data_IF_907721825816
#
_entry.id   IF_907721825816
#
_cell.length_a   1.000
_cell.length_b   1.000
_cell.length_c   1.000
_cell.angle_alpha   90.00
_cell.angle_beta   90.00
_cell.angle_gamma   90.00
#
_symmetry.space_group_name_H-M   'P 1'
#
loop_
_entity.id
_entity.type
_entity.pdbx_description
1 polymer ?
#
# COMPACT_ATOMS: atom_id res chain seq x y z
N UNK A 1 25.41 0.36 -18.03
CA UNK A 1 23.85 -0.12 -18.18
C UNK A 1 23.28 1.14 -17.76
N UNK A 2 22.17 1.26 -18.85
CA UNK A 2 20.84 1.68 -18.27
C UNK A 2 20.07 1.09 -18.49
N UNK A 3 19.06 1.00 -17.14
CA UNK A 3 17.78 0.09 -16.69
C UNK A 3 16.57 1.41 -17.08
N UNK A 4 15.07 0.70 -17.50
CA UNK A 4 14.02 1.05 -17.18
C UNK A 4 13.46 0.27 -15.84
N UNK A 5 12.56 1.12 -14.78
CA UNK A 5 12.11 0.65 -14.18
C UNK A 5 10.42 0.69 -14.29
N UNK A 6 9.11 0.28 -14.73
CA UNK A 6 8.48 0.29 -15.16
C UNK A 6 7.63 -0.52 -13.90
N UNK A 7 6.07 0.54 -13.69
CA UNK A 7 5.27 -0.52 -12.87
C UNK A 7 4.09 -0.86 -14.04
N UNK A 8 4.29 -2.51 -13.98
CA UNK A 8 3.53 -3.27 -14.78
C UNK A 8 1.89 -3.48 -14.48
N UNK A 9 1.10 -2.79 -15.44
CA UNK A 9 -0.55 -2.97 -14.73
C UNK A 9 -0.85 -4.30 -15.30
N UNK A 10 -2.07 -5.13 -14.37
CA UNK A 10 -2.57 -6.06 -14.53
C UNK A 10 -3.96 -6.12 -15.42
N UNK A 11 -4.15 -4.94 -15.20
CA UNK A 11 -6.00 -4.51 -15.80
C UNK A 11 -6.25 -4.91 -16.85
N UNK A 12 -6.85 -5.75 -17.37
CA UNK A 12 -7.18 -5.97 -18.75
C UNK A 12 -5.77 -6.21 -19.40
N UNK A 13 -4.96 -7.05 -18.81
CA UNK A 13 -4.02 -7.93 -19.18
C UNK A 13 -2.71 -6.37 -20.08
N UNK A 14 -2.92 -5.40 -19.67
CA UNK A 14 -1.86 -4.30 -20.57
C UNK A 14 -0.47 -4.98 -20.23
N UNK A 15 0.06 -5.47 -19.06
CA UNK A 15 1.19 -5.98 -18.39
C UNK A 15 1.86 -7.16 -19.76
N UNK A 16 0.80 -7.37 -20.21
CA UNK A 16 1.64 -8.51 -21.27
C UNK A 16 1.83 -7.79 -22.77
N UNK A 17 1.37 -6.99 -22.92
CA UNK A 17 2.77 -6.17 -24.12
C UNK A 17 4.21 -5.65 -23.28
N UNK A 18 4.80 -5.99 -22.66
CA UNK A 18 5.90 -5.79 -22.06
C UNK A 18 6.72 -7.44 -21.98
N UNK A 19 7.93 -7.22 -22.52
CA UNK A 19 8.97 -8.24 -22.40
C UNK A 19 9.75 -7.56 -21.35
N UNK A 20 9.94 -7.81 -20.28
CA UNK A 20 10.71 -7.51 -19.07
C UNK A 20 12.35 -8.37 -18.93
N UNK A 21 13.50 -7.52 -18.73
CA UNK A 21 14.49 -8.58 -18.72
C UNK A 21 14.36 -9.35 -17.25
N UNK A 22 14.10 -8.66 -16.13
CA UNK A 22 13.80 -8.93 -14.92
C UNK A 22 11.77 -8.70 -14.67
N UNK A 23 11.35 -9.12 -14.07
CA UNK A 23 10.16 -9.35 -13.45
C UNK A 23 10.03 -9.37 -11.97
N UNK A 24 9.37 -8.37 -11.40
CA UNK A 24 9.05 -8.66 -9.54
C UNK A 24 7.67 -8.93 -9.65
N UNK A 25 7.18 -9.81 -8.77
CA UNK A 25 6.00 -10.21 -8.36
C UNK A 25 5.64 -9.89 -6.92
N UNK A 26 4.57 -9.19 -6.39
CA UNK A 26 4.75 -8.82 -5.02
C UNK A 26 3.77 -9.75 -4.23
N UNK A 27 2.58 -9.92 -5.13
CA UNK A 27 1.32 -10.70 -4.63
C UNK A 27 0.33 -10.64 -5.66
N UNK A 28 -0.58 -11.70 -5.71
CA UNK A 28 -1.62 -11.69 -6.23
C UNK A 28 -2.75 -11.87 -6.01
N UNK A 29 -3.78 -11.30 -5.74
CA UNK A 29 -5.17 -10.94 -5.13
C UNK A 29 -6.26 -10.78 -5.98
N UNK A 30 -7.37 -11.30 -5.91
CA UNK A 30 -9.10 -10.94 -6.35
C UNK A 30 -8.85 -9.34 -6.64
N UNK A 31 -8.80 -8.87 -7.64
CA UNK A 31 -8.85 -7.59 -8.02
C UNK A 31 -9.56 -7.18 -9.57
N UNK A 32 -9.84 -6.34 -9.83
CA UNK A 32 -10.45 -5.85 -11.03
C UNK A 32 -11.81 -7.28 -11.83
N UNK A 33 -12.68 -7.19 -10.53
CA UNK A 33 -13.38 -8.35 -10.98
C UNK A 33 -14.07 -8.28 -12.54
N UNK A 34 -14.16 -6.69 -12.23
CA UNK A 34 -15.25 -6.45 -14.04
C UNK A 34 -14.13 -6.82 -15.22
N UNK A 35 -12.99 -7.28 -14.88
CA UNK A 35 -12.61 -8.09 -16.03
C UNK A 35 -11.87 -9.29 -15.44
N UNK A 36 -11.11 -9.59 -14.92
CA UNK A 36 -11.27 -11.00 -14.50
C UNK A 36 -12.41 -11.62 -13.72
N UNK A 37 -12.54 -12.96 -14.73
CA UNK A 37 -13.44 -13.98 -13.56
C UNK A 37 -13.64 -14.51 -12.16
N UNK A 38 -12.30 -14.59 -11.65
CA UNK A 38 -11.67 -15.43 -10.73
C UNK A 38 -10.36 -15.31 -10.45
N UNK A 39 -9.79 -15.66 -9.20
CA UNK A 39 -8.68 -15.96 -9.06
C UNK A 39 -7.93 -16.38 -9.74
N UNK A 40 -8.30 -17.36 -10.14
CA UNK A 40 -7.73 -18.51 -11.56
C UNK A 40 -7.26 -18.02 -12.40
N UNK A 41 -8.30 -16.82 -12.95
CA UNK A 41 -7.90 -15.79 -14.14
C UNK A 41 -6.72 -15.32 -14.10
N UNK A 42 -6.74 -14.81 -12.89
CA UNK A 42 -5.56 -13.57 -12.73
C UNK A 42 -4.39 -14.42 -12.25
N UNK A 43 -4.49 -15.56 -11.40
CA UNK A 43 -3.00 -16.48 -11.58
C UNK A 43 -3.02 -16.87 -13.17
N UNK A 44 -3.54 -17.11 -13.98
CA UNK A 44 -3.00 -17.21 -15.54
C UNK A 44 -2.66 -16.61 -15.98
N UNK A 45 -3.24 -14.83 -15.84
CA UNK A 45 -2.65 -14.11 -16.55
C UNK A 45 -1.79 -13.49 -16.18
N UNK A 46 -1.08 -13.34 -14.73
CA UNK A 46 0.01 -13.53 -14.11
C UNK A 46 1.53 -14.40 -14.68
N UNK A 47 0.79 -16.28 -14.84
CA UNK A 47 2.06 -16.95 -15.46
C UNK A 47 2.08 -16.76 -16.87
N UNK A 48 1.51 -16.01 -18.06
CA UNK A 48 1.39 -15.79 -19.00
C UNK A 48 2.60 -13.93 -19.20
N UNK A 49 2.39 -13.41 -18.25
CA UNK A 49 3.41 -12.08 -17.70
C UNK A 49 4.87 -12.80 -17.21
N UNK A 50 5.06 -13.76 -16.48
CA UNK A 50 6.00 -13.98 -15.86
C UNK A 50 7.00 -15.19 -17.11
N UNK A 51 6.00 -15.81 -18.38
CA UNK A 51 6.29 -16.46 -19.26
C UNK A 51 7.17 -15.59 -19.96
N UNK A 52 6.43 -14.18 -20.32
CA UNK A 52 7.39 -13.07 -20.77
C UNK A 52 8.25 -12.56 -20.57
N UNK A 53 9.39 -12.77 -19.20
CA UNK A 53 10.05 -12.66 -18.63
C UNK A 53 11.40 -13.26 -19.61
N UNK A 54 12.74 -12.71 -19.86
CA UNK A 54 13.78 -12.98 -21.04
C UNK A 54 14.17 -14.20 -20.41
N UNK A 55 14.70 -15.39 -20.92
CA UNK A 55 15.27 -16.41 -20.31
C UNK A 55 16.95 -16.06 -19.70
N UNK A 56 17.53 -14.95 -20.07
CA UNK A 56 18.49 -14.21 -19.38
C UNK A 56 18.54 -13.43 -18.08
N UNK A 57 17.12 -13.49 -17.59
CA UNK A 57 16.96 -12.68 -16.56
C UNK A 57 16.29 -13.59 -15.47
N UNK A 58 15.57 -12.65 -14.46
CA UNK A 58 15.48 -13.78 -13.72
C UNK A 58 13.31 -12.88 -13.18
N UNK A 59 12.49 -13.87 -12.88
CA UNK A 59 11.35 -13.39 -11.92
C UNK A 59 11.59 -13.82 -10.33
N UNK A 60 11.50 -12.17 -9.81
CA UNK A 60 11.91 -12.11 -8.43
C UNK A 60 10.41 -12.07 -7.70
N UNK A 61 10.06 -13.26 -6.95
CA UNK A 61 8.93 -13.43 -6.00
C UNK A 61 8.86 -13.49 -4.82
N UNK A 62 7.27 -13.05 -4.32
CA UNK A 62 7.53 -13.07 -2.44
C UNK A 62 6.73 -14.23 -2.87
N UNK A 63 7.59 -15.48 -2.15
CA UNK A 63 7.25 -16.90 -1.55
C UNK A 63 6.16 -16.55 -0.05
N UNK A 64 5.68 -16.06 0.28
CA UNK A 64 4.89 -15.50 1.30
C UNK A 64 3.55 -15.84 1.19
N UNK A 65 3.33 -15.35 -0.57
CA UNK A 65 2.43 -14.94 -1.35
C UNK A 65 1.86 -16.39 -1.95
N UNK A 66 0.48 -17.26 -1.17
CA UNK A 66 0.60 -18.44 -2.12
C UNK A 66 0.35 -18.78 -3.49
N UNK A 67 -0.58 -17.69 -4.52
CA UNK A 67 -0.91 -17.06 -5.59
C UNK A 67 0.31 -16.78 -6.40
N UNK A 68 0.63 -15.76 -5.85
CA UNK A 68 2.65 -16.43 -6.65
C UNK A 68 3.30 -17.50 -6.49
N UNK A 69 3.10 -18.07 -5.58
CA UNK A 69 3.61 -19.63 -5.56
C UNK A 69 3.27 -19.95 -6.78
N UNK A 70 1.69 -20.07 -6.90
CA UNK A 70 1.40 -20.87 -8.32
C UNK A 70 1.90 -20.60 -9.42
N UNK A 71 1.96 -19.25 -9.91
CA UNK A 71 2.43 -18.01 -10.57
C UNK A 71 3.37 -19.32 -11.62
N UNK A 72 4.14 -19.05 -10.62
CA UNK A 72 5.63 -19.82 -11.18
C UNK A 72 5.92 -20.72 -11.26
N UNK A 73 4.97 -21.70 -10.79
CA UNK A 73 5.32 -23.38 -10.48
C UNK A 73 5.58 -23.52 -12.03
N UNK A 74 4.71 -23.59 -12.91
CA UNK A 74 5.16 -24.14 -14.49
C UNK A 74 6.00 -23.15 -15.66
N UNK A 75 6.62 -21.75 -14.68
CA UNK A 75 7.41 -21.50 -15.84
C UNK A 75 8.73 -21.24 -15.69
N UNK A 76 9.14 -21.52 -16.82
CA UNK A 76 10.59 -22.37 -17.59
C UNK A 76 11.43 -20.71 -17.52
N UNK A 77 11.46 -20.70 -16.50
CA UNK A 77 12.33 -19.22 -16.17
C UNK A 77 12.83 -18.90 -15.00
N UNK A 78 14.43 -18.49 -14.89
CA UNK A 78 14.49 -18.08 -13.52
C UNK A 78 13.69 -17.55 -12.45
N UNK A 79 13.31 -18.41 -12.04
CA UNK A 79 13.10 -17.91 -10.33
C UNK A 79 13.95 -17.71 -8.94
N UNK A 80 13.61 -16.28 -8.47
CA UNK A 80 14.80 -15.77 -7.27
C UNK A 80 13.21 -15.32 -6.00
N UNK A 81 13.29 -16.05 -4.89
CA UNK A 81 12.19 -15.93 -4.08
C UNK A 81 12.59 -15.08 -2.55
N UNK A 82 11.33 -14.20 -2.52
CA UNK A 82 12.12 -13.22 -1.24
C UNK A 82 11.00 -13.66 0.09
N UNK A 83 11.04 -13.85 0.91
CA UNK A 83 9.69 -13.37 2.06
C UNK A 83 10.96 -13.58 3.65
N UNK A 84 9.51 -12.91 4.60
CA UNK A 84 9.69 -13.46 6.06
C UNK A 84 9.51 -14.28 6.54
N UNK A 85 8.55 -15.10 6.56
CA UNK A 85 7.62 -15.89 6.82
C UNK A 85 7.97 -17.61 6.11
N UNK A 86 8.14 -17.29 4.80
CA UNK A 86 9.02 -18.67 3.84
C UNK A 86 10.77 -18.69 4.63
N UNK A 87 11.24 -19.58 5.58
CA UNK A 87 12.15 -19.74 5.67
C UNK A 87 13.04 -19.99 5.05
N UNK A 88 13.06 -20.97 3.47
CA UNK A 88 13.61 -21.34 2.61
C UNK A 88 13.88 -20.10 1.33
N UNK A 89 12.82 -18.57 1.41
CA UNK A 89 13.33 -18.23 0.73
C UNK A 89 14.83 -17.64 0.62
N UNK A 90 15.30 -17.04 -0.86
CA UNK A 90 16.66 -17.24 -1.67
C UNK A 90 16.84 -15.81 -0.59
N UNK A 91 16.12 -14.60 -0.31
CA UNK A 91 15.97 -13.68 0.24
C UNK A 91 15.30 -12.96 1.87
N UNK A 92 15.82 -13.33 2.71
CA UNK A 92 15.22 -13.12 3.99
C UNK A 92 15.75 -12.15 4.66
N UNK A 93 14.95 -11.44 5.58
CA UNK A 93 15.23 -10.43 6.68
C UNK A 93 14.79 -10.98 8.18
N UNK A 94 15.96 -10.85 8.68
CA UNK A 94 15.91 -11.08 10.30
C UNK A 94 16.69 -9.49 11.02
N UNK A 95 16.59 -9.78 12.48
CA UNK A 95 16.95 -8.88 13.37
C UNK A 95 16.25 -7.54 13.16
N UNK A 96 15.04 -7.41 12.63
CA UNK A 96 14.33 -6.80 12.42
C UNK A 96 13.69 -5.64 14.08
N UNK A 97 13.72 -4.40 13.66
CA UNK A 97 13.91 -3.51 14.69
C UNK A 97 13.01 -2.44 13.96
N UNK A 98 11.94 -1.77 14.54
CA UNK A 98 11.45 -0.39 14.59
C UNK A 98 11.74 0.33 15.33
N UNK A 99 11.48 2.00 15.06
CA UNK A 99 11.97 3.05 15.47
C UNK A 99 11.24 3.70 16.18
N UNK A 100 10.57 4.87 17.08
CA UNK A 100 9.47 5.64 17.12
C UNK A 100 8.66 5.72 16.05
N UNK A 101 9.05 6.23 15.26
CA UNK A 101 7.87 5.83 13.73
C UNK A 101 7.96 4.87 13.25
N UNK A 102 7.80 3.47 13.63
CA UNK A 102 7.41 2.35 12.47
C UNK A 102 8.38 2.39 11.71
N UNK A 103 9.57 3.07 11.38
CA UNK A 103 10.70 2.20 10.33
C UNK A 103 11.65 1.18 11.22
N UNK A 104 11.14 0.50 9.81
CA UNK A 104 12.41 -0.94 10.20
C UNK A 104 13.59 -0.73 10.08
N UNK A 105 14.68 -1.42 10.78
CA UNK A 105 16.13 -1.24 10.44
C UNK A 105 16.11 -2.86 10.71
N UNK A 106 16.82 -3.40 9.80
CA UNK A 106 17.08 -5.39 9.67
C UNK A 106 18.42 -5.71 8.42
N UNK A 107 18.82 -6.99 9.13
CA UNK A 107 19.68 -7.34 8.43
C UNK A 107 18.89 -8.53 6.99
N UNK A 108 19.41 -8.21 5.73
CA UNK A 108 19.23 -8.93 4.43
C UNK A 108 19.95 -10.29 4.82
N UNK A 109 19.64 -11.39 4.69
CA UNK A 109 20.03 -12.89 4.07
C UNK A 109 19.98 -13.09 2.85
N UNK A 110 20.81 -13.83 2.20
CA UNK A 110 20.89 -14.34 1.07
C UNK A 110 21.51 -15.77 1.20
N UNK A 111 19.71 -16.50 1.30
CA UNK A 111 20.36 -18.30 1.39
C UNK A 111 21.41 -18.62 2.14
N UNK A 112 20.83 -17.82 3.71
CA UNK A 112 21.30 -17.65 4.94
C UNK A 112 22.73 -17.05 5.00
N UNK A 113 23.01 -16.43 4.14
CA UNK A 113 24.50 -15.82 4.59
C UNK A 113 24.13 -14.04 4.40
N UNK A 114 24.36 -13.23 5.80
CA UNK A 114 23.61 -11.81 5.68
C UNK A 114 24.93 -10.83 4.53
N UNK A 115 24.37 -10.06 4.04
CA UNK A 115 24.70 -9.38 2.84
C UNK A 115 24.65 -7.76 3.13
N UNK A 116 23.67 -7.16 3.96
CA UNK A 116 23.53 -5.71 3.99
C UNK A 116 22.58 -5.59 4.98
N UNK A 117 22.74 -4.61 6.15
CA UNK A 117 22.29 -4.41 6.83
C UNK A 117 21.25 -2.84 5.97
N UNK A 118 19.55 -3.03 6.28
CA UNK A 118 19.23 -1.74 5.66
C UNK A 118 18.45 -1.18 6.79
N UNK A 119 17.95 0.38 6.53
CA UNK A 119 17.25 0.59 7.29
C UNK A 119 16.49 1.80 6.40
N UNK A 120 15.27 1.80 6.50
CA UNK A 120 13.91 2.50 6.09
C UNK A 120 13.61 4.00 6.44
N UNK A 121 13.02 4.92 5.45
CA UNK A 121 12.35 5.71 6.39
C UNK A 121 10.78 5.68 5.92
N UNK A 122 10.37 4.40 5.54
CA UNK A 122 8.98 4.10 5.94
C UNK A 122 8.49 3.02 6.51
N UNK A 123 7.27 2.91 6.93
CA UNK A 123 6.33 2.11 8.12
C UNK A 123 6.37 1.25 7.42
N UNK A 124 6.14 -0.28 8.14
CA UNK A 124 5.00 -1.11 7.46
C UNK A 124 5.94 -2.47 7.50
N UNK A 125 5.76 -3.56 7.47
CA UNK A 125 5.67 -4.87 7.16
C UNK A 125 6.19 -5.18 5.76
N UNK A 126 5.24 -4.72 4.69
CA UNK A 126 5.10 -5.28 3.57
C UNK A 126 6.39 -3.95 2.96
N UNK A 127 7.04 -2.91 3.36
CA UNK A 127 8.10 -2.38 3.07
C UNK A 127 9.49 -3.00 3.39
N UNK A 128 9.68 -3.64 3.80
CA UNK A 128 10.70 -4.90 4.31
C UNK A 128 10.50 -5.63 2.87
N UNK A 129 9.37 -6.21 2.54
CA UNK A 129 9.14 -7.12 1.39
C UNK A 129 9.68 -6.55 0.46
N UNK A 130 8.88 -5.16 0.00
CA UNK A 130 9.43 -4.37 -1.18
C UNK A 130 11.11 -4.30 -0.79
N UNK A 131 11.76 -3.78 -0.02
CA UNK A 131 13.40 -3.80 0.34
C UNK A 131 13.87 -5.10 -0.27
N UNK A 132 13.21 -6.00 0.52
CA UNK A 132 13.88 -7.52 -0.32
C UNK A 132 13.80 -7.88 -2.07
N UNK A 133 12.76 -7.34 -2.44
CA UNK A 133 12.62 -7.78 -3.54
C UNK A 133 13.51 -6.44 -4.74
N UNK A 134 13.67 -5.15 -4.25
CA UNK A 134 14.69 -4.50 -4.69
C UNK A 134 16.03 -4.63 -4.57
N UNK A 135 16.30 -5.54 -3.15
CA UNK A 135 18.26 -6.02 -3.29
C UNK A 135 17.80 -7.28 -3.87
N UNK A 136 16.97 -8.16 -4.13
CA UNK A 136 17.27 -9.35 -4.74
C UNK A 136 17.25 -8.56 -6.03
N UNK A 137 16.49 -8.03 -6.76
CA UNK A 137 16.63 -7.20 -8.09
C UNK A 137 18.19 -6.67 -8.70
N UNK A 138 18.80 -5.94 -7.33
CA UNK A 138 19.88 -5.19 -7.13
C UNK A 138 21.32 -6.20 -7.48
N UNK A 139 20.77 -7.56 -6.63
CA UNK A 139 21.97 -8.10 -6.53
C UNK A 139 22.29 -9.30 -7.73
N UNK A 140 21.28 -9.54 -8.41
CA UNK A 140 21.25 -10.52 -9.81
C UNK A 140 21.58 -9.14 -10.97
N UNK A 141 21.02 -7.85 -10.69
CA UNK A 141 22.22 -7.21 -11.47
C UNK A 141 23.29 -6.78 -11.83
N UNK A 142 24.14 -7.39 -10.35
CA UNK A 142 24.82 -7.53 -10.20
C UNK A 142 25.81 -5.80 -9.81
N UNK A 143 24.85 -4.48 -8.94
CA UNK A 143 24.65 -3.83 -8.12
C UNK A 143 24.91 -3.73 -7.18
N UNK A 144 26.12 -3.28 -6.70
CA UNK A 144 26.98 -2.77 -5.37
C UNK A 144 25.92 -2.73 -3.84
N UNK A 145 26.11 -3.21 -3.12
CA UNK A 145 25.01 -3.34 -2.01
C UNK A 145 25.37 -1.95 -1.29
N UNK A 146 26.13 -1.71 -0.77
CA UNK A 146 25.90 0.13 -0.56
C UNK A 146 25.10 1.05 -1.37
N UNK A 147 24.97 0.73 -2.55
CA UNK A 147 23.97 1.77 -3.77
C UNK A 147 22.61 0.64 -3.05
N UNK A 148 22.74 -0.32 -2.97
CA UNK A 148 21.42 -0.81 -2.45
C UNK A 148 20.90 0.13 -1.01
N UNK A 149 22.12 -0.21 -0.08
CA UNK A 149 21.45 0.51 1.09
C UNK A 149 21.39 1.88 1.28
N UNK A 150 22.01 3.05 0.06
CA UNK A 150 21.89 4.04 0.06
C UNK A 150 20.96 4.58 -0.35
N UNK A 151 20.28 3.91 -1.41
CA UNK A 151 19.48 4.47 -2.25
C UNK A 151 17.82 3.71 -1.07
N UNK A 152 17.57 2.83 -0.66
CA UNK A 152 16.52 2.53 0.32
C UNK A 152 16.63 3.36 1.47
N UNK A 153 17.70 3.88 2.07
CA UNK A 153 17.42 4.80 3.07
C UNK A 153 17.06 6.44 2.65
N UNK A 154 17.48 6.55 1.04
CA UNK A 154 17.23 7.83 0.70
C UNK A 154 15.27 7.95 0.31
N UNK A 155 14.89 7.02 0.20
CA UNK A 155 13.69 6.45 -0.04
C UNK A 155 12.77 6.84 0.99
N UNK A 156 11.95 7.94 0.58
CA UNK A 156 11.17 8.70 1.67
C UNK A 156 9.70 8.13 1.30
N UNK A 157 9.26 7.09 0.59
CA UNK A 157 8.07 6.60 0.33
C UNK A 157 7.40 7.12 -1.23
N UNK A 158 6.26 6.56 -1.55
CA UNK A 158 5.86 7.03 -2.87
C UNK A 158 4.69 8.26 -2.49
N UNK A 159 4.55 8.95 -3.22
CA UNK A 159 3.84 9.92 -2.89
C UNK A 159 1.96 8.83 -3.09
N UNK A 160 1.03 9.65 -1.91
CA UNK A 160 0.12 8.72 -1.40
C UNK A 160 0.01 7.39 -1.00
N UNK A 161 1.50 6.91 -0.07
CA UNK A 161 1.66 5.70 -0.03
C UNK A 161 2.13 6.17 1.55
N UNK A 162 1.11 6.16 2.86
CA UNK A 162 1.42 6.50 4.18
C UNK A 162 2.21 8.02 4.01
N UNK A 163 1.73 8.83 2.95
CA UNK A 163 2.21 10.35 2.65
C UNK A 163 2.09 10.90 3.87
N UNK A 164 3.03 12.12 4.38
CA UNK A 164 2.47 12.77 5.34
C UNK A 164 2.58 14.35 5.13
N UNK A 165 1.45 14.81 5.04
CA UNK A 165 0.91 16.40 3.80
C UNK A 165 0.71 17.63 5.20
N UNK A 166 0.53 17.37 6.49
CA UNK A 166 0.38 18.62 7.17
C UNK A 166 0.14 17.62 8.77
N UNK A 167 -0.51 19.01 9.20
CA UNK A 167 -1.04 18.91 10.95
C UNK A 167 -1.97 19.86 11.12
N UNK A 168 -2.90 19.66 12.14
CA UNK A 168 -4.10 20.30 12.20
C UNK A 168 -4.00 20.12 13.78
N UNK A 169 -4.17 20.97 14.79
CA UNK A 169 -4.21 21.14 16.11
C UNK A 169 -3.37 20.25 16.93
N UNK A 170 -1.83 19.58 15.93
CA UNK A 170 -1.16 18.91 16.75
C UNK A 170 -1.30 17.21 16.35
N UNK A 171 -2.77 17.11 15.13
CA UNK A 171 -2.48 15.91 14.58
C UNK A 171 -1.85 15.59 13.50
N UNK A 172 -1.33 14.39 13.34
CA UNK A 172 -0.76 14.55 12.09
C UNK A 172 -1.84 13.67 11.03
N UNK A 173 -1.12 14.40 9.82
CA UNK A 173 -2.50 14.19 8.34
C UNK A 173 -1.45 13.36 7.23
N UNK A 174 -1.82 12.08 6.79
CA UNK A 174 -1.67 11.30 6.19
C UNK A 174 -2.30 10.82 5.30
N UNK A 175 -2.24 10.93 4.14
CA UNK A 175 -2.56 10.28 3.06
C UNK A 175 -2.39 9.07 2.41
N UNK A 176 -3.12 7.97 2.05
CA UNK A 176 -2.82 6.32 2.07
C UNK A 176 -3.67 6.09 0.17
N UNK A 177 -3.29 5.69 -1.08
CA UNK A 177 -3.88 4.93 -1.66
C UNK A 177 -4.78 4.27 -1.76
N UNK A 178 -4.48 3.54 -0.45
CA UNK A 178 -5.10 2.14 -0.07
C UNK A 178 -6.47 2.24 -0.42
N UNK A 179 -6.87 0.65 -1.52
CA UNK A 179 -7.99 1.08 -1.93
C UNK A 179 -8.92 -0.53 -1.93
N UNK A 180 -7.61 -1.44 -1.38
CA UNK A 180 -8.30 -2.77 -1.24
C UNK A 180 -8.46 -3.26 0.00
N UNK A 181 -8.70 -3.97 0.91
CA UNK A 181 -8.94 -4.49 2.17
C UNK A 181 -7.53 -4.92 2.57
N UNK A 182 -6.64 -5.58 2.06
CA UNK A 182 -5.28 -5.96 2.52
C UNK A 182 -4.30 -4.60 2.24
N UNK A 183 -4.21 -3.69 1.49
CA UNK A 183 -3.49 -2.56 1.63
C UNK A 183 -4.67 -1.89 2.90
N UNK A 184 -5.46 -1.62 2.84
CA UNK A 184 -6.19 -0.94 4.16
C UNK A 184 -5.53 -1.12 5.05
N UNK A 185 -5.35 -2.97 5.67
CA UNK A 185 -4.73 -3.34 6.55
C UNK A 185 -3.81 -2.83 7.02
N UNK A 186 -2.76 -3.50 6.21
CA UNK A 186 -1.49 -2.71 6.04
C UNK A 186 -1.08 -1.62 6.37
N UNK A 187 -1.72 -0.59 6.42
CA UNK A 187 -1.36 1.20 6.63
C UNK A 187 -2.07 1.21 7.96
N UNK A 188 -3.61 0.56 8.42
CA UNK A 188 -3.74 0.80 9.33
C UNK A 188 -2.62 0.22 10.65
N UNK A 189 -2.41 -1.09 10.17
CA UNK A 189 -1.42 -1.91 11.03
C UNK A 189 -0.15 -1.22 11.48
N UNK A 190 0.65 -0.30 10.50
CA UNK A 190 1.63 0.33 10.46
C UNK A 190 1.21 1.24 11.59
N UNK A 191 0.00 2.09 11.50
CA UNK A 191 -0.43 3.04 11.93
C UNK A 191 -0.61 3.15 13.42
N UNK A 192 -0.55 1.95 13.87
CA UNK A 192 -0.67 1.34 15.39
C UNK A 192 0.46 1.22 16.03
N UNK A 193 1.69 0.89 15.23
CA UNK A 193 2.91 0.63 16.37
C UNK A 193 3.58 2.23 16.39
N UNK A 194 3.19 3.14 15.28
CA UNK A 194 3.23 4.74 15.62
C UNK A 194 3.11 5.25 16.98
N UNK A 195 2.57 4.70 18.30
CA UNK A 195 2.01 5.40 19.46
C UNK A 195 1.29 6.68 19.23
N UNK A 196 0.22 6.62 18.10
CA UNK A 196 -1.13 7.70 18.36
C UNK A 196 -1.63 7.18 19.36
N UNK A 197 -2.18 8.43 20.04
CA UNK A 197 -3.29 8.41 20.90
C UNK A 197 -4.50 7.89 20.19
N UNK A 198 -5.11 7.93 19.22
CA UNK A 198 -6.13 8.17 18.33
C UNK A 198 -6.10 7.79 16.59
N UNK A 199 -6.76 6.80 15.74
CA UNK A 199 -6.66 6.36 15.07
C UNK A 199 -7.67 6.92 13.59
N UNK A 200 -7.96 8.42 12.88
CA UNK A 200 -9.13 8.59 12.63
C UNK A 200 -8.75 8.26 11.25
N UNK A 201 -9.83 7.60 10.23
CA UNK A 201 -9.98 6.84 9.48
C UNK A 201 -10.73 7.40 8.45
N UNK A 202 -10.66 8.36 6.76
CA UNK A 202 -11.32 8.85 6.48
C UNK A 202 -11.71 7.87 4.80
N UNK A 203 -12.20 6.63 4.79
CA UNK A 203 -12.51 5.73 3.74
C UNK A 203 -13.35 6.15 2.45
N UNK A 204 -12.35 6.62 1.10
CA UNK A 204 -13.40 6.56 -0.18
C UNK A 204 -13.25 5.14 -0.51
N UNK A 205 -14.72 4.55 -0.08
CA UNK A 205 -14.43 3.45 -1.59
C UNK A 205 -14.31 3.68 -3.20
N UNK A 206 -13.51 2.86 -3.68
CA UNK A 206 -12.96 2.92 -4.94
C UNK A 206 -13.73 1.65 -5.91
N UNK A 207 -15.02 2.61 -7.11
CA UNK A 207 -15.66 1.60 -7.98
C UNK A 207 -16.50 0.60 -6.72
N UNK A 208 -17.97 0.97 -7.31
CA UNK A 208 -19.01 0.29 -6.78
C UNK A 208 -18.85 -1.25 -7.07
N UNK A 209 -18.67 -2.18 -8.23
CA UNK A 209 -18.52 -3.64 -7.95
C UNK A 209 -17.44 -4.14 -6.82
N UNK A 210 -16.35 -3.21 -6.77
CA UNK A 210 -15.17 -3.83 -5.37
C UNK A 210 -16.00 -3.19 -4.30
N UNK A 211 -16.54 -2.18 -3.94
CA UNK A 211 -17.22 -2.12 -2.62
C UNK A 211 -17.98 -3.30 -2.90
N UNK A 212 -19.02 -3.46 -3.78
CA UNK A 212 -20.20 -4.37 -3.25
C UNK A 212 -19.69 -6.36 -3.29
N UNK A 213 -18.32 -6.47 -3.88
CA UNK A 213 -17.91 -7.67 -3.74
C UNK A 213 -16.90 -8.37 -2.71
N UNK A 214 -16.16 -7.14 -2.17
CA UNK A 214 -15.35 -6.56 -0.85
C UNK A 214 -16.17 -5.97 0.86
N UNK A 215 -17.25 -6.10 0.39
CA UNK A 215 -17.94 -5.01 1.13
C UNK A 215 -17.73 -5.48 2.96
N UNK A 216 -17.75 -6.49 3.53
CA UNK A 216 -17.20 -7.43 4.44
C UNK A 216 -15.94 -7.11 4.92
N UNK A 217 -14.94 -7.58 3.71
CA UNK A 217 -13.54 -7.19 3.83
C UNK A 217 -13.36 -6.01 4.84
N UNK A 218 -13.93 -4.67 3.69
CA UNK A 218 -13.89 -3.36 4.37
C UNK A 218 -14.27 -3.71 5.74
N UNK A 219 -15.19 -3.67 5.99
CA UNK A 219 -16.05 -3.52 7.33
C UNK A 219 -14.91 -3.95 8.39
N UNK A 220 -14.39 -5.46 8.09
CA UNK A 220 -13.50 -5.88 9.23
C UNK A 220 -12.34 -4.84 9.31
N UNK A 221 -11.76 -4.79 8.35
CA UNK A 221 -10.33 -3.98 8.40
C UNK A 221 -10.30 -2.88 8.98
N UNK A 222 -11.42 -1.78 8.36
CA UNK A 222 -11.62 -0.55 9.03
C UNK A 222 -12.01 0.07 10.50
N UNK A 223 -12.41 -1.60 11.16
CA UNK A 223 -12.60 -1.71 12.36
C UNK A 223 -10.95 -1.40 13.17
N UNK A 224 -10.07 -1.64 12.40
CA UNK A 224 -8.74 -1.09 13.04
C UNK A 224 -8.45 0.43 13.44
N UNK A 225 -9.40 1.00 12.90
CA UNK A 225 -9.36 2.56 13.06
C UNK A 225 -10.47 2.80 14.55
N UNK A 226 -9.96 3.48 15.16
CA UNK A 226 -10.93 4.06 16.58
C UNK A 226 -11.96 4.80 16.17
N UNK A 227 -11.79 5.85 14.67
CA UNK A 227 -12.76 6.62 14.57
C UNK A 227 -13.11 6.82 12.97
N UNK A 228 -14.15 6.37 12.33
CA UNK A 228 -14.18 5.60 10.91
C UNK A 228 -15.00 6.67 10.39
N UNK A 229 -14.88 7.22 9.17
CA UNK A 229 -15.75 8.17 8.55
C UNK A 229 -15.32 7.41 6.87
N UNK A 230 -16.78 7.27 6.36
CA UNK A 230 -17.00 6.93 4.88
C UNK A 230 -17.56 7.68 3.94
N UNK A 231 -16.66 8.03 3.19
CA UNK A 231 -16.86 9.55 1.70
C UNK A 231 -17.80 8.26 1.05
N UNK A 232 -18.36 9.43 -0.03
CA UNK A 232 -19.24 8.46 -1.02
C UNK A 232 -18.25 7.92 -2.02
N UNK A 233 -18.68 6.36 -2.89
CA UNK A 233 -17.89 5.65 -3.77
C UNK A 233 -17.45 6.52 -5.02
N UNK A 234 -16.00 6.34 -5.31
CA UNK A 234 -15.68 6.90 -6.26
C UNK A 234 -15.71 5.99 -7.20
N UNK A 235 -17.06 6.66 -8.34
CA UNK A 235 -17.63 5.66 -9.23
C UNK A 235 -16.30 5.21 -10.70
N UNK A 236 -15.06 6.38 -10.41
CA UNK A 236 -14.35 5.68 -11.77
C UNK A 236 -15.16 5.96 -13.04
N UNK A 237 -15.13 4.87 -13.61
CA UNK A 237 -15.82 4.39 -14.93
C UNK A 237 -17.22 3.71 -14.65
N UNK A 238 -17.37 3.80 -13.37
CA UNK A 238 -18.33 2.91 -12.87
C UNK A 238 -20.02 4.06 -13.46
N UNK A 239 -21.08 3.42 -13.64
CA UNK A 239 -22.40 3.78 -13.68
C UNK A 239 -22.79 3.44 -12.03
N UNK A 240 -23.69 4.33 -11.34
CA UNK A 240 -24.26 3.82 -10.22
C UNK A 240 -25.66 3.22 -10.69
N UNK A 241 -25.58 1.67 -10.53
CA UNK A 241 -26.43 1.09 -10.64
C UNK A 241 -27.73 0.67 -9.58
N UNK A 242 -27.16 0.97 -8.09
CA UNK A 242 -28.15 0.81 -7.36
C UNK A 242 -28.10 -0.03 -6.52
N UNK A 243 -27.12 -0.89 -6.35
CA UNK A 243 -27.21 -2.13 -5.80
C UNK A 243 -26.07 -1.71 -4.18
N UNK A 244 -25.26 -0.73 -4.60
CA UNK A 244 -24.61 -0.96 -3.83
C UNK A 244 -24.19 0.75 -3.23
N UNK A 245 -23.92 1.33 -2.41
CA UNK A 245 -23.58 2.61 -1.46
C UNK A 245 -23.02 2.59 -0.33
N UNK A 246 -22.19 3.66 0.26
CA UNK A 246 -21.36 3.57 0.69
C UNK A 246 -22.14 3.98 2.58
N UNK A 247 -23.28 4.47 2.49
CA UNK A 247 -23.96 4.02 4.01
C UNK A 247 -24.08 2.54 3.93
N UNK A 248 -24.38 1.74 3.09
CA UNK A 248 -24.35 0.50 3.47
C UNK A 248 -22.85 -0.32 4.15
N UNK A 249 -21.93 0.59 3.98
CA UNK A 249 -20.43 -0.11 4.35
C UNK A 249 -20.60 0.53 6.02
N UNK A 250 -21.05 1.47 5.96
CA UNK A 250 -21.08 2.09 7.21
C UNK A 250 -22.22 1.42 8.39
N UNK A 251 -22.77 1.20 7.54
CA UNK A 251 -24.00 -0.01 8.73
C UNK A 251 -23.43 -1.05 9.21
N UNK A 252 -22.26 -1.74 8.05
CA UNK A 252 -21.76 -2.61 8.75
C UNK A 252 -20.68 -1.98 10.01
N UNK A 253 -20.11 -1.16 10.59
CA UNK A 253 -19.71 -1.02 11.85
C UNK A 253 -19.64 0.12 12.23
N UNK A 254 -19.55 -0.83 13.54
CA UNK A 254 -20.67 0.44 14.78
C UNK A 254 -20.05 1.53 14.99
N UNK A 255 -20.65 2.35 14.99
CA UNK A 255 -19.51 3.78 14.85
C UNK A 255 -19.34 4.73 13.76
N UNK A 256 -19.16 3.79 12.68
CA UNK A 256 -18.83 4.20 11.46
C UNK A 256 -19.74 6.08 11.24
N UNK A 257 -19.56 7.13 10.75
CA UNK A 257 -20.31 7.97 9.97
C UNK A 257 -20.05 7.78 8.62
N UNK A 258 -21.31 7.80 7.94
CA UNK A 258 -21.56 8.31 6.43
C UNK A 258 -21.75 9.61 6.51
N UNK A 259 -20.93 10.33 5.34
CA UNK A 259 -21.10 11.87 4.80
C UNK A 259 -20.56 11.70 3.11
N UNK A 260 -21.66 12.18 2.35
CA UNK A 260 -21.37 12.46 0.71
C UNK A 260 -20.44 13.52 0.64
N UNK A 261 -20.63 14.58 1.68
CA UNK A 261 -20.14 15.85 1.25
C UNK A 261 -18.72 15.81 1.73
N UNK A 262 -17.68 15.91 1.00
CA UNK A 262 -15.73 16.64 1.27
C UNK A 262 -15.82 17.25 2.87
N UNK A 263 -16.47 18.48 2.12
CA UNK A 263 -16.76 19.80 2.89
C UNK A 263 -17.06 19.18 4.36
N UNK A 264 -17.97 18.59 4.42
CA UNK A 264 -18.89 18.28 5.66
C UNK A 264 -17.99 17.39 6.26
N UNK A 265 -17.04 16.22 5.89
CA UNK A 265 -16.21 15.72 6.49
C UNK A 265 -14.79 16.48 6.97
N UNK A 266 -14.48 17.70 6.46
CA UNK A 266 -13.47 18.50 6.85
C UNK A 266 -13.48 18.97 7.86
N UNK A 267 -14.91 19.62 8.05
CA UNK A 267 -15.82 20.47 8.97
C UNK A 267 -16.02 19.95 10.23
N UNK A 268 -16.08 18.82 10.28
CA UNK A 268 -16.63 17.28 11.48
C UNK A 268 -15.42 17.12 12.12
N UNK A 269 -14.47 16.86 11.66
CA UNK A 269 -12.98 16.44 11.65
C UNK A 269 -12.16 17.46 12.46
N UNK A 270 -12.24 18.65 11.69
CA UNK A 270 -11.95 19.48 12.07
C UNK A 270 -11.57 20.22 14.21
N UNK A 271 -12.53 20.28 14.37
CA UNK A 271 -12.62 20.40 15.98
C UNK A 271 -12.75 18.75 17.02
N UNK A 272 -12.32 18.08 16.06
CA UNK A 272 -12.56 16.66 16.95
C UNK A 272 -10.65 16.12 17.22
N UNK A 273 -10.13 16.21 15.93
CA UNK A 273 -8.69 15.70 16.05
C UNK A 273 -8.12 16.68 16.87
N UNK A 274 -6.97 16.14 17.44
CA UNK A 274 -5.79 16.75 18.66
C UNK A 274 -4.83 16.46 18.28
N UNK A 275 -3.90 16.96 19.35
CA UNK A 275 -2.76 16.73 19.60
C UNK A 275 -2.21 15.27 20.08
N UNK A 276 -1.17 14.50 18.92
CA UNK A 276 -1.09 12.83 19.01
C UNK A 276 -1.92 12.09 18.39
N UNK A 277 -3.29 12.64 17.65
CA UNK A 277 -3.92 11.53 16.63
C UNK A 277 -3.20 11.64 15.64
N UNK A 278 -4.01 10.83 15.59
CA UNK A 278 -3.32 10.56 13.22
C UNK A 278 -4.56 10.74 12.71
N UNK A 279 -5.10 11.52 11.88
CA UNK A 279 -5.78 11.62 10.71
C UNK A 279 -4.88 10.96 9.19
N UNK A 280 -5.42 9.88 9.02
CA UNK A 280 -5.68 8.99 7.76
C UNK A 280 -7.02 9.08 6.73
N UNK A 281 -6.27 10.15 5.12
CA UNK A 281 -7.37 9.75 4.50
C UNK A 281 -6.95 8.52 3.77
N UNK A 282 -7.90 7.38 2.80
CA UNK A 282 -7.59 6.24 2.70
C UNK A 282 -8.76 6.21 1.28
N UNK A 283 -8.19 5.89 0.58
CA UNK A 283 -8.78 5.78 -1.26
C UNK A 283 -7.86 6.23 -2.38
N UNK A 284 -8.06 5.72 -3.83
CA UNK A 284 -7.97 5.86 -4.90
C UNK A 284 -8.19 7.06 -5.35
N UNK A 285 -9.26 7.02 -4.75
CA UNK A 285 -10.07 8.49 -5.74
C UNK A 285 -9.67 9.85 -5.04
N UNK A 286 -10.18 11.34 -4.62
CA UNK A 286 -9.85 12.21 -4.36
C UNK A 286 -10.31 12.71 -3.04
N UNK A 287 -10.17 11.54 -1.69
CA UNK A 287 -10.81 11.42 -0.60
C UNK A 287 -9.31 12.36 0.04
N UNK A 288 -7.84 12.35 -0.61
CA UNK A 288 -6.76 13.45 -0.25
C UNK A 288 -7.04 14.92 -0.16
N UNK A 289 -8.24 14.95 -0.72
CA UNK A 289 -8.40 16.64 -0.65
C UNK A 289 -8.81 17.26 -0.28
N UNK A 290 -9.30 16.44 1.23
CA UNK A 290 -9.60 16.67 2.22
C UNK A 290 -8.59 16.48 3.83
N UNK A 291 -7.74 15.62 3.64
CA UNK A 291 -6.12 15.93 3.99
C UNK A 291 -5.64 17.77 3.93
N UNK A 292 -5.36 17.33 2.35
CA UNK A 292 -4.84 18.96 1.80
C UNK A 292 -5.54 20.17 2.38
N UNK A 293 -7.13 19.93 2.63
CA UNK A 293 -7.79 21.33 2.68
C UNK A 293 -7.72 21.45 4.32
N UNK A 294 -7.27 20.59 4.85
CA UNK A 294 -7.18 20.33 6.59
C UNK A 294 -6.22 20.88 6.85
N UNK A 295 -4.72 20.49 5.90
CA UNK A 295 -3.72 20.98 6.41
C UNK A 295 -3.15 22.28 6.10
N UNK A 296 -3.84 23.24 4.72
CA UNK A 296 -3.93 24.42 4.32
C UNK A 296 -4.20 25.45 5.37
N UNK A 297 -5.53 24.53 6.01
CA UNK A 297 -6.47 25.93 7.22
C UNK A 297 -5.53 26.04 7.94
N UNK A 298 -4.33 25.15 8.57
CA UNK A 298 -3.62 25.61 9.69
C UNK A 298 -2.57 26.82 9.10
N UNK A 299 -2.13 26.96 8.22
CA UNK A 299 -0.97 27.62 7.54
C UNK A 299 -1.65 29.45 7.62
N UNK A 300 -2.75 29.44 7.38
CA UNK A 300 -3.68 30.86 7.12
C UNK A 300 -4.05 31.07 8.88
N UNK A 301 -3.63 30.48 9.41
CA UNK A 301 -4.10 30.75 11.52
C UNK A 301 -2.41 30.95 12.09
N UNK A 302 -1.51 30.18 11.63
CA UNK A 302 -0.19 30.79 11.70
C UNK A 302 0.45 32.47 11.27
N UNK A 303 -0.13 32.70 10.60
CA UNK A 303 0.04 34.17 9.73
C UNK A 303 -0.33 34.78 10.33
N UNK A 304 -1.47 34.93 11.37
CA UNK A 304 -2.05 35.67 11.73
C UNK A 304 -1.95 35.82 13.38
N UNK A 305 -1.28 35.22 14.24
CA UNK A 305 -0.90 35.40 15.25
C UNK A 305 1.01 35.71 15.52
N UNK A 306 1.26 35.82 14.52
CA UNK A 306 2.74 37.01 14.50
C UNK A 306 2.53 38.32 13.97
N UNK A 307 1.59 39.23 14.62
CA UNK A 307 1.14 40.65 14.11
C UNK A 307 0.27 40.94 15.43
N UNK A 308 0.56 40.18 17.13
CA UNK A 308 0.29 41.26 17.50
C UNK A 308 0.99 41.05 18.80
#
# INVERSE_FOLDING_TARGET
KNYLALEACEYVESFLHFKPFLSIITNVEEDHLDYFSNINHIISSFEKFASLTSPYGCIIVCSDDKNVCQVVQNVDRKVVSYGLDDKNADYTAKNIKENDNGCPSFTVYRRGEDIVDITLKVAGKHNILNALAVTAAADFLGLPMEAVKSGLLEFGGAKRRFEHIGTLNGCDIVDDYAHHPTEIKATLEAAKTMGYNEIWAVFQPHTYSRTKALLDDFAKVLKLADHILIADVYPAREEYDGTIHSCDLAAKIKGAVYMSDMKAIARYLKPRVGKGDLLITLGAGDVNKIGYDLAAGEQDNAGFEAVL
#
